data_IF_783642507204
#
_entry.id   IF_783642507204
#
_cell.length_a   1.000
_cell.length_b   1.000
_cell.length_c   1.000
_cell.angle_alpha   90.00
_cell.angle_beta   90.00
_cell.angle_gamma   90.00
#
_symmetry.space_group_name_H-M   'P 1'
#
loop_
_entity.id
_entity.type
_entity.pdbx_description
1 polymer ?
#
# COMPACT_ATOMS: atom_id res chain seq x y z
N UNK A 1 46.60 -27.82 -23.68
CA UNK A 1 47.17 -27.68 -22.37
C UNK A 1 45.73 -26.98 -21.41
N UNK A 2 45.07 -28.10 -20.43
CA UNK A 2 43.97 -27.98 -19.31
C UNK A 2 44.02 -27.19 -18.06
N UNK A 3 43.68 -25.56 -18.40
CA UNK A 3 44.22 -25.15 -17.10
C UNK A 3 42.83 -25.01 -16.08
N UNK A 4 43.37 -26.05 -15.06
CA UNK A 4 42.46 -26.30 -13.90
C UNK A 4 42.26 -25.25 -13.27
N UNK A 5 40.70 -24.61 -12.55
CA UNK A 5 40.34 -23.63 -11.67
C UNK A 5 39.76 -24.34 -11.09
N UNK A 6 40.76 -23.86 -9.75
CA UNK A 6 40.53 -24.06 -8.23
C UNK A 6 39.45 -23.82 -7.84
N UNK A 7 38.29 -24.88 -7.10
CA UNK A 7 36.88 -24.49 -6.21
C UNK A 7 37.87 -23.77 -4.75
N UNK A 8 37.43 -22.58 -4.59
CA UNK A 8 37.73 -22.04 -3.30
C UNK A 8 36.60 -22.17 -2.45
N UNK A 9 36.05 -23.17 -1.51
CA UNK A 9 35.27 -23.39 -0.65
C UNK A 9 35.49 -22.29 0.83
N UNK A 10 34.79 -21.32 0.95
CA UNK A 10 34.57 -20.83 2.24
C UNK A 10 33.68 -21.39 3.03
N UNK A 11 34.13 -21.70 4.42
CA UNK A 11 33.35 -22.19 5.38
C UNK A 11 32.17 -21.21 5.67
N UNK A 12 31.29 -21.29 5.72
CA UNK A 12 30.18 -20.83 6.67
C UNK A 12 30.29 -20.87 7.82
N UNK A 13 30.56 -19.83 9.05
CA UNK A 13 30.52 -19.98 10.14
C UNK A 13 28.82 -19.76 11.07
N UNK A 14 28.25 -20.70 10.94
CA UNK A 14 27.09 -20.48 12.16
C UNK A 14 27.43 -19.55 13.76
N UNK A 15 26.93 -19.03 13.23
CA UNK A 15 26.93 -18.23 14.89
C UNK A 15 25.11 -18.63 15.53
N UNK A 16 25.24 -19.63 16.43
CA UNK A 16 23.92 -19.62 17.61
C UNK A 16 24.33 -18.63 18.23
N UNK A 17 23.15 -18.17 18.20
CA UNK A 17 22.62 -16.89 19.64
C UNK A 17 21.83 -17.24 20.07
N UNK A 18 21.60 -17.01 21.35
CA UNK A 18 21.24 -17.49 22.62
C UNK A 18 19.70 -16.59 22.73
N UNK A 19 18.52 -17.74 23.37
CA UNK A 19 17.41 -17.33 23.38
C UNK A 19 17.28 -15.82 24.48
N UNK A 20 16.46 -15.00 24.55
CA UNK A 20 16.03 -13.84 25.42
C UNK A 20 14.81 -14.12 25.97
N UNK A 21 14.08 -14.92 26.66
CA UNK A 21 12.70 -14.72 27.00
C UNK A 21 12.40 -13.51 27.72
N UNK A 22 11.32 -12.38 27.30
CA UNK A 22 10.97 -11.41 28.36
C UNK A 22 9.22 -11.93 28.35
N UNK A 23 8.89 -12.41 29.60
CA UNK A 23 7.94 -12.16 29.76
C UNK A 23 7.11 -10.78 30.41
N UNK A 24 6.26 -10.17 29.92
CA UNK A 24 5.84 -8.81 30.47
C UNK A 24 4.40 -9.28 30.34
N UNK A 25 4.19 -9.61 32.09
CA UNK A 25 2.56 -9.16 31.95
C UNK A 25 2.23 -7.89 32.28
N UNK A 26 1.15 -7.26 31.95
CA UNK A 26 0.69 -5.70 32.26
C UNK A 26 -1.12 -6.08 32.00
N UNK A 27 -1.68 -6.34 33.26
CA UNK A 27 -2.78 -6.54 33.62
C UNK A 27 -3.82 -5.04 33.54
N UNK A 28 -4.51 -5.52 32.66
CA UNK A 28 -5.83 -5.03 33.36
C UNK A 28 -6.24 -3.58 34.17
N UNK A 29 -7.62 -2.48 33.72
CA UNK A 29 -8.42 -1.63 34.55
C UNK A 29 -9.46 -1.56 33.14
N UNK A 30 -10.47 -2.31 33.80
CA UNK A 30 -11.90 -1.88 34.05
C UNK A 30 -12.74 -1.03 34.38
N UNK A 31 -12.45 0.09 34.01
CA UNK A 31 -13.67 1.07 34.35
C UNK A 31 -15.00 0.94 34.01
N UNK A 32 -16.19 0.41 34.59
CA UNK A 32 -17.59 1.02 34.38
C UNK A 32 -17.81 2.52 35.32
N UNK A 33 -19.01 2.93 34.18
CA UNK A 33 -19.19 4.13 34.94
C UNK A 33 -20.59 3.99 34.00
N UNK A 34 -21.39 3.44 35.05
CA UNK A 34 -22.77 3.43 34.94
C UNK A 34 -23.15 5.10 35.35
N UNK A 35 -24.02 5.83 34.95
CA UNK A 35 -24.44 6.92 35.15
C UNK A 35 -25.89 6.83 34.46
N UNK A 36 -26.64 7.18 35.88
CA UNK A 36 -28.44 6.52 35.12
C UNK A 36 -28.60 7.94 35.60
N UNK A 37 -29.79 8.73 34.34
CA UNK A 37 -29.72 10.18 34.95
C UNK A 37 -31.16 10.95 34.08
N UNK A 38 -32.17 9.91 34.44
CA UNK A 38 -33.83 10.02 34.76
C UNK A 38 -34.34 11.61 33.27
N UNK A 39 -35.43 11.32 32.77
CA UNK A 39 -36.14 11.92 32.38
C UNK A 39 -37.45 12.96 33.06
N UNK A 40 -37.57 14.14 32.96
CA UNK A 40 -39.41 13.66 32.72
C UNK A 40 -39.77 14.84 31.92
N UNK A 41 -40.65 14.80 31.36
CA UNK A 41 -41.92 15.22 30.69
C UNK A 41 -41.96 16.91 29.91
N UNK A 42 -42.64 16.67 29.04
CA UNK A 42 -43.88 17.25 28.04
C UNK A 42 -43.96 18.93 28.31
N UNK A 43 -44.06 18.96 26.82
CA UNK A 43 -45.17 20.07 26.39
C UNK A 43 -45.50 20.16 25.40
N UNK A 44 -46.43 19.80 25.34
CA UNK A 44 -47.24 19.75 23.54
C UNK A 44 -47.16 21.12 22.79
N UNK A 45 -46.85 21.84 22.16
CA UNK A 45 -47.48 22.52 20.89
C UNK A 45 -47.38 22.64 19.75
N UNK A 46 -48.74 22.73 18.96
CA UNK A 46 -49.17 22.23 17.93
C UNK A 46 -48.76 23.96 17.37
N UNK A 47 -48.29 23.89 16.04
CA UNK A 47 -48.78 25.14 15.17
C UNK A 47 -48.13 24.24 13.79
N UNK A 48 -49.53 24.43 13.44
CA UNK A 48 -50.50 24.37 12.20
C UNK A 48 -49.64 25.73 11.50
N UNK A 49 -48.71 25.85 10.34
CA UNK A 49 -48.73 26.64 9.43
C UNK A 49 -48.29 26.46 8.46
N UNK A 50 -48.88 25.81 6.91
CA UNK A 50 -49.40 25.89 5.74
C UNK A 50 -47.69 25.82 4.52
N UNK A 51 -47.90 25.76 3.94
CA UNK A 51 -46.88 25.07 2.45
C UNK A 51 -46.62 26.37 1.69
N UNK A 52 -45.27 26.66 1.50
CA UNK A 52 -44.77 27.79 0.71
C UNK A 52 -44.06 27.04 -0.19
N UNK A 53 -44.10 26.96 -1.12
CA UNK A 53 -42.85 27.64 -2.73
C UNK A 53 -42.40 26.81 -2.82
N UNK A 54 -42.24 25.64 -3.39
CA UNK A 54 -41.35 25.45 -4.46
C UNK A 54 -40.74 26.70 -5.27
N UNK A 55 -39.41 26.32 -4.61
CA UNK A 55 -38.29 26.81 -5.34
C UNK A 55 -37.26 25.64 -5.25
N UNK A 56 -37.58 25.32 -6.67
CA UNK A 56 -36.80 24.37 -7.58
C UNK A 56 -34.78 25.23 -8.01
N UNK A 57 -34.41 25.17 -6.69
CA UNK A 57 -33.04 25.53 -7.01
C UNK A 57 -32.29 24.66 -7.88
N UNK A 58 -32.38 24.63 -9.26
CA UNK A 58 -31.74 23.84 -10.41
C UNK A 58 -29.69 24.27 -9.92
N UNK A 59 -29.73 23.30 -8.67
CA UNK A 59 -28.15 23.61 -8.87
C UNK A 59 -27.57 22.93 -10.00
N UNK A 60 -27.00 23.91 -10.77
CA UNK A 60 -26.06 23.77 -11.52
C UNK A 60 -25.18 22.93 -11.06
N UNK A 61 -24.91 21.61 -11.55
CA UNK A 61 -23.43 20.06 -11.15
C UNK A 61 -22.62 21.10 -11.79
N UNK A 62 -21.91 21.85 -10.78
CA UNK A 62 -20.37 22.20 -11.51
C UNK A 62 -20.11 21.08 -11.08
N UNK A 63 -19.49 20.68 -12.87
CA UNK A 63 -18.61 19.72 -12.96
C UNK A 63 -17.48 20.29 -12.29
N UNK A 64 -17.52 19.35 -11.13
CA UNK A 64 -16.26 19.10 -10.75
C UNK A 64 -14.76 18.12 -11.75
N UNK A 65 -13.83 19.15 -11.52
CA UNK A 65 -12.90 18.07 -11.96
C UNK A 65 -12.70 17.07 -12.14
N UNK A 66 -12.86 15.72 -12.48
CA UNK A 66 -12.95 14.20 -12.76
C UNK A 66 -11.67 14.15 -11.98
N UNK A 67 -11.64 13.87 -11.17
CA UNK A 67 -10.13 13.31 -10.87
C UNK A 67 -10.06 12.15 -11.65
N UNK A 68 -7.88 12.02 -12.07
CA UNK A 68 -8.12 11.20 -13.36
C UNK A 68 -8.01 9.91 -12.78
N UNK A 69 -9.01 9.05 -13.38
CA UNK A 69 -8.77 7.35 -13.48
C UNK A 69 -7.57 6.80 -13.72
N UNK A 70 -7.52 5.70 -12.48
CA UNK A 70 -6.55 4.86 -12.57
C UNK A 70 -6.58 4.15 -14.26
N UNK A 71 -5.42 4.31 -14.40
CA UNK A 71 -5.43 2.85 -16.13
C UNK A 71 -5.07 1.51 -15.75
N UNK A 72 -4.16 1.21 -15.04
CA UNK A 72 -4.42 -0.38 -13.69
C UNK A 72 -4.58 0.31 -12.28
N UNK A 73 -5.03 -1.22 -11.96
CA UNK A 73 -4.73 -1.49 -10.44
C UNK A 73 -4.73 -2.33 -9.70
N UNK A 74 -4.44 -2.90 -8.24
CA UNK A 74 -4.41 -3.78 -8.10
C UNK A 74 -4.19 -4.19 -6.82
N UNK A 75 -4.43 -5.39 -5.73
CA UNK A 75 -3.98 -5.22 -4.18
C UNK A 75 -2.60 -5.82 -4.11
N UNK A 76 -2.54 -5.46 -3.11
CA UNK A 76 -1.44 -6.47 -2.59
C UNK A 76 -1.40 -7.68 -1.83
N UNK A 77 -0.49 -8.80 -2.29
CA UNK A 77 -0.59 -9.55 -1.81
C UNK A 77 0.65 -10.36 -1.41
N UNK A 78 0.88 -11.00 -0.02
CA UNK A 78 2.52 -11.51 0.44
C UNK A 78 2.98 -12.00 -0.31
N UNK A 79 4.35 -12.05 -0.69
CA UNK A 79 5.69 -13.21 -1.65
C UNK A 79 5.89 -14.02 0.10
N UNK A 80 7.40 -13.19 0.20
CA UNK A 80 8.20 -13.40 1.41
C UNK A 80 7.77 -12.60 2.57
N UNK A 81 6.77 -11.69 2.30
CA UNK A 81 6.55 -11.22 3.73
C UNK A 81 5.09 -10.72 3.58
N UNK A 82 4.94 -9.62 4.09
CA UNK A 82 3.29 -9.43 4.38
C UNK A 82 3.28 -7.21 3.92
N UNK A 83 2.43 -7.09 3.12
CA UNK A 83 2.10 -5.73 3.14
C UNK A 83 0.31 -6.05 2.88
N UNK A 84 -0.12 -4.88 2.81
CA UNK A 84 -1.77 -4.64 2.59
C UNK A 84 -1.96 -3.29 1.76
N UNK A 85 -3.49 -2.98 1.36
CA UNK A 85 -3.81 -2.08 0.56
C UNK A 85 -4.08 -2.12 -0.73
N UNK A 86 -4.01 -1.17 -1.75
CA UNK A 86 -4.02 -1.17 -3.33
C UNK A 86 -3.11 -0.52 -3.59
N UNK A 87 -2.90 -0.66 -4.85
CA UNK A 87 -2.07 0.06 -6.30
C UNK A 87 -2.92 1.07 -7.60
N UNK A 88 -2.77 2.09 -8.02
CA UNK A 88 -3.15 2.46 -8.84
C UNK A 88 -2.40 2.80 -9.67
N UNK A 89 -2.44 2.80 -10.66
CA UNK A 89 -1.29 3.59 -11.76
C UNK A 89 -2.37 4.59 -12.71
N UNK A 90 -1.84 5.68 -12.50
CA UNK A 90 -2.26 6.86 -13.75
C UNK A 90 -1.64 6.84 -14.60
N UNK A 91 -2.24 7.78 -15.34
CA UNK A 91 -1.64 8.43 -16.46
C UNK A 91 -2.24 9.88 -16.53
N UNK A 92 -1.48 10.68 -16.50
CA UNK A 92 -1.26 12.36 -16.01
C UNK A 92 -1.71 13.05 -17.06
N UNK A 93 -2.38 14.31 -17.20
CA UNK A 93 -2.65 15.02 -18.31
C UNK A 93 -1.47 15.69 -19.05
N UNK A 94 0.06 15.68 -18.54
CA UNK A 94 1.13 16.04 -18.75
C UNK A 94 2.01 14.93 -19.92
N UNK A 95 1.19 13.62 -19.83
CA UNK A 95 1.90 12.93 -20.42
C UNK A 95 2.18 11.48 -19.46
N UNK A 96 2.89 11.49 -17.89
CA UNK A 96 3.45 11.50 -17.33
C UNK A 96 2.66 10.12 -16.48
N UNK A 97 3.50 9.33 -16.05
CA UNK A 97 2.83 8.20 -15.40
C UNK A 97 3.21 7.88 -13.55
N UNK A 98 1.92 8.00 -12.76
CA UNK A 98 2.21 7.87 -11.63
C UNK A 98 1.62 6.77 -10.59
N UNK A 99 2.30 6.10 -9.84
CA UNK A 99 1.52 5.02 -9.04
C UNK A 99 1.36 5.23 -7.20
N UNK A 100 0.48 5.59 -7.49
CA UNK A 100 -0.27 5.80 -6.38
C UNK A 100 -0.42 4.23 -5.31
N UNK A 101 -0.34 4.33 -3.93
CA UNK A 101 -0.55 3.47 -3.29
C UNK A 101 -1.59 3.83 -2.04
N UNK A 102 -3.15 3.07 -1.81
CA UNK A 102 -4.07 3.48 -0.99
C UNK A 102 -4.19 2.60 0.10
N UNK A 103 -4.64 2.57 1.05
CA UNK A 103 -4.79 2.31 2.38
C UNK A 103 -3.39 1.26 2.56
N UNK A 104 -2.17 1.61 2.16
CA UNK A 104 -1.39 0.57 2.28
C UNK A 104 -0.74 0.73 3.81
N UNK A 105 -0.38 -0.56 3.39
CA UNK A 105 0.39 -0.91 5.22
C UNK A 105 1.44 -2.14 5.54
N UNK A 106 2.16 -2.25 6.14
CA UNK A 106 3.93 -2.42 5.72
C UNK A 106 4.49 -2.73 7.18
N UNK A 107 4.95 -3.74 7.83
CA UNK A 107 5.81 -3.67 8.80
C UNK A 107 7.15 -3.00 8.83
N UNK A 108 7.87 -2.79 8.31
CA UNK A 108 9.15 -2.40 7.92
C UNK A 108 8.78 -1.35 6.49
N UNK A 109 9.28 -0.30 6.02
CA UNK A 109 9.70 0.49 5.22
C UNK A 109 11.56 0.58 5.00
N UNK A 110 11.89 0.00 6.02
CA UNK A 110 13.48 0.53 5.98
C UNK A 110 14.19 -0.89 4.95
N UNK A 111 14.94 0.29 3.93
CA UNK A 111 15.53 -1.10 2.53
C UNK A 111 14.88 -1.20 1.98
N UNK A 112 13.39 -0.76 1.62
CA UNK A 112 12.14 -1.50 0.49
C UNK A 112 12.18 -0.14 0.05
N UNK A 113 12.32 -1.11 -1.22
CA UNK A 113 12.50 -0.08 -2.54
C UNK A 113 11.12 -0.93 -3.37
N UNK A 114 10.65 0.35 -4.74
CA UNK A 114 9.28 0.10 -5.07
C UNK A 114 9.91 -0.13 -6.44
N UNK A 115 9.36 -1.54 -6.82
CA UNK A 115 9.89 -1.67 -8.05
C UNK A 115 8.82 -1.96 -9.14
N UNK A 116 8.40 -1.59 -10.38
CA UNK A 116 7.57 -1.53 -11.54
C UNK A 116 8.20 -3.08 -12.38
N UNK A 117 7.59 -4.42 -12.21
CA UNK A 117 7.87 -5.83 -13.07
C UNK A 117 6.82 -6.15 -14.31
N UNK A 118 7.53 -6.49 -15.40
CA UNK A 118 6.96 -7.32 -16.71
C UNK A 118 6.36 -8.12 -16.24
N UNK A 119 6.59 -8.92 -15.13
CA UNK A 119 5.39 -10.04 -14.92
C UNK A 119 4.15 -9.72 -14.59
N UNK A 120 2.84 -10.60 -14.93
CA UNK A 120 1.81 -10.37 -14.19
C UNK A 120 1.37 -10.86 -13.09
N UNK A 121 2.21 -11.96 -12.36
CA UNK A 121 1.54 -12.64 -11.37
C UNK A 121 3.54 -12.52 -11.00
N UNK A 122 3.43 -12.36 -9.13
CA UNK A 122 4.65 -12.91 -8.83
C UNK A 122 4.22 -13.32 -6.94
N UNK A 123 4.54 -14.32 -7.48
CA UNK A 123 4.53 -15.34 -6.62
C UNK A 123 5.47 -15.97 -5.36
N UNK A 124 6.75 -15.34 -6.26
CA UNK A 124 7.92 -15.82 -5.53
C UNK A 124 9.28 -14.62 -5.91
N UNK A 125 10.08 -14.49 -5.24
CA UNK A 125 11.24 -13.34 -5.47
C UNK A 125 11.73 -13.91 -6.49
N UNK A 126 11.73 -14.69 -7.06
CA UNK A 126 12.72 -15.72 -8.43
C UNK A 126 11.30 -15.24 -9.88
N UNK A 127 10.63 -14.71 -9.45
CA UNK A 127 9.62 -14.10 -10.40
C UNK A 127 9.77 -13.07 -11.09
N UNK A 128 10.77 -12.12 -9.99
CA UNK A 128 11.30 -10.66 -10.52
C UNK A 128 12.49 -10.47 -11.17
N UNK A 129 12.24 -10.50 -12.64
CA UNK A 129 13.58 -9.88 -13.09
C UNK A 129 14.10 -9.07 -12.75
N UNK A 130 15.72 -8.88 -12.49
CA UNK A 130 15.89 -7.50 -11.98
C UNK A 130 16.60 -6.82 -13.22
N UNK A 131 16.97 -7.43 -14.08
CA UNK A 131 17.13 -6.98 -15.70
C UNK A 131 16.36 -5.66 -16.19
N UNK A 132 14.94 -6.09 -16.22
CA UNK A 132 13.76 -5.22 -16.80
C UNK A 132 13.02 -4.94 -16.17
N UNK A 133 13.63 -4.62 -14.48
CA UNK A 133 12.71 -3.88 -13.73
C UNK A 133 12.95 -2.24 -13.78
N UNK A 134 11.58 -1.84 -13.14
CA UNK A 134 11.91 -0.13 -12.80
C UNK A 134 12.24 0.00 -11.50
N UNK A 135 13.29 0.88 -11.21
CA UNK A 135 12.94 1.09 -9.72
C UNK A 135 12.04 2.46 -9.89
N UNK A 136 11.31 2.53 -8.49
CA UNK A 136 10.35 3.71 -8.51
C UNK A 136 10.98 4.97 -7.23
N UNK A 137 12.56 3.83 -6.50
CA UNK A 137 12.84 4.54 -5.32
C UNK A 137 12.01 3.99 -4.39
N UNK A 138 12.47 4.33 -3.25
CA UNK A 138 12.22 4.09 -1.74
C UNK A 138 11.48 4.43 -0.83
N UNK A 139 10.52 3.10 -0.33
CA UNK A 139 9.28 3.13 -0.04
C UNK A 139 9.73 4.66 1.58
N UNK A 140 8.69 5.06 1.54
CA UNK A 140 9.12 6.30 2.30
C UNK A 140 8.54 6.54 3.75
N UNK A 141 7.33 5.11 4.04
CA UNK A 141 6.71 5.34 5.44
C UNK A 141 5.97 3.94 5.22
N UNK A 142 5.46 3.15 6.82
CA UNK A 142 4.88 1.66 6.95
C UNK A 142 3.12 2.13 6.38
N UNK A 143 3.10 3.57 5.87
CA UNK A 143 1.13 3.40 5.61
C UNK A 143 0.70 4.28 5.11
N UNK A 144 -0.82 4.47 5.00
CA UNK A 144 -1.05 5.12 3.97
C UNK A 144 -0.72 5.97 2.80
N UNK A 145 -1.23 6.80 2.54
CA UNK A 145 -1.09 7.29 0.63
C UNK A 145 0.44 7.48 0.59
N UNK A 146 1.12 7.07 -0.23
CA UNK A 146 2.16 6.93 -0.71
C UNK A 146 2.46 7.38 -2.86
N UNK A 147 3.01 8.26 -3.05
CA UNK A 147 3.02 8.61 -4.58
C UNK A 147 4.39 8.40 -4.95
N UNK A 148 4.83 7.55 -6.25
CA UNK A 148 5.96 7.17 -7.09
C UNK A 148 5.34 7.71 -8.03
N UNK A 149 6.50 8.40 -9.23
CA UNK A 149 6.35 9.11 -10.52
C UNK A 149 7.60 7.70 -10.94
N UNK A 150 6.64 7.46 -11.92
CA UNK A 150 7.16 6.64 -12.99
C UNK A 150 8.48 7.38 -13.82
N UNK A 151 9.84 7.47 -14.12
CA UNK A 151 10.65 7.68 -15.11
C UNK A 151 10.15 7.86 -16.50
N UNK A 152 10.19 8.29 -17.33
CA UNK A 152 10.00 8.95 -18.43
C UNK A 152 10.51 7.65 -19.39
N UNK A 153 11.52 7.57 -18.91
CA UNK A 153 12.13 6.64 -20.34
C UNK A 153 11.88 5.12 -20.04
N UNK A 154 10.90 4.88 -19.02
CA UNK A 154 10.03 3.83 -18.96
C UNK A 154 8.51 3.77 -19.56
N UNK A 155 8.30 2.83 -20.24
CA UNK A 155 6.92 2.42 -20.86
C UNK A 155 6.32 1.68 -19.61
N UNK A 156 5.57 2.76 -19.31
CA UNK A 156 4.80 2.03 -17.89
C UNK A 156 3.20 1.18 -18.42
N UNK A 157 3.12 1.33 -19.92
CA UNK A 157 1.99 -0.13 -20.35
C UNK A 157 2.88 -1.37 -20.48
N UNK A 158 3.99 -1.16 -20.25
CA UNK A 158 4.47 -2.79 -20.32
C UNK A 158 4.67 -3.68 -18.69
N UNK A 159 4.70 -3.05 -18.34
CA UNK A 159 4.76 -3.43 -16.73
C UNK A 159 3.39 -3.83 -16.04
N UNK A 160 3.25 -4.74 -15.49
CA UNK A 160 2.36 -5.67 -14.82
C UNK A 160 2.24 -6.23 -13.65
N UNK A 161 2.92 -5.73 -13.07
CA UNK A 161 2.89 -5.70 -11.47
C UNK A 161 3.74 -4.42 -11.07
N UNK A 162 3.10 -4.12 -9.38
CA UNK A 162 4.34 -3.39 -8.44
C UNK A 162 4.56 -4.62 -7.37
N UNK A 163 6.08 -4.65 -6.92
CA UNK A 163 6.90 -5.06 -6.02
C UNK A 163 7.51 -4.64 -5.33
N UNK A 164 7.35 -4.73 -3.67
CA UNK A 164 7.56 -4.39 -2.97
C UNK A 164 9.33 -5.05 -2.83
N UNK A 165 10.26 -4.63 -2.68
CA UNK A 165 11.51 -5.27 -2.86
C UNK A 165 12.34 -5.19 -1.59
N UNK A 166 12.94 -5.92 -0.92
CA UNK A 166 13.72 -5.67 0.06
C UNK A 166 15.26 -5.79 -0.29
N UNK A 167 15.90 -4.55 -0.78
CA UNK A 167 17.63 -4.48 -0.90
C UNK A 167 18.21 -5.05 -0.06
N UNK A 168 18.00 -4.93 0.86
CA UNK A 168 19.34 -5.53 2.05
C UNK A 168 19.41 -7.25 1.82
N UNK A 169 18.55 -7.56 1.70
CA UNK A 169 17.87 -9.28 1.82
C UNK A 169 17.63 -9.83 0.78
N UNK A 170 17.38 -9.05 -0.35
CA UNK A 170 18.05 -9.42 -1.81
C UNK A 170 16.26 -10.35 -2.27
N UNK A 171 15.31 -10.41 -1.56
CA UNK A 171 13.34 -10.85 -1.73
C UNK A 171 12.20 -10.05 -1.81
N UNK A 172 11.56 -10.24 -2.50
CA UNK A 172 9.90 -9.78 -3.06
C UNK A 172 9.31 -10.06 -1.34
N UNK A 173 8.88 -8.47 -0.83
CA UNK A 173 7.99 -8.93 0.05
C UNK A 173 6.28 -9.10 -0.02
N UNK A 174 5.74 -8.21 -1.13
CA UNK A 174 5.03 -8.37 -1.56
C UNK A 174 4.59 -8.25 -2.80
N UNK A 175 3.92 -8.28 -3.52
CA UNK A 175 3.24 -7.84 -5.22
C UNK A 175 1.90 -7.22 -5.47
N UNK A 176 1.69 -6.75 -6.30
CA UNK A 176 0.00 -6.43 -6.59
C UNK A 176 0.29 -6.23 -8.19
N UNK A 177 -0.60 -7.26 -8.49
CA UNK A 177 -0.60 -7.09 -10.14
C UNK A 177 -1.32 -5.76 -10.69
N UNK A 178 -1.06 -5.79 -11.87
CA UNK A 178 -1.68 -4.30 -12.22
C UNK A 178 -2.71 -4.60 -13.59
N UNK A 179 -3.96 -4.56 -13.29
CA UNK A 179 -5.16 -5.30 -14.11
C UNK A 179 -6.19 -4.56 -14.45
#
# INVERSE_FOLDING_TARGET
MPRSHSLSAKPIARRLGLAGMVAGLIVTACTTGSGTGSAPSETAMQHSASPSALASSSQAVGSSPSAPAPVAQGAFHAVDGSASGTVALFHLPDGSFKVTFEDFSIGSATGVDVVLVTAKDVSASSDVDRSTWVDLGALTGTGGMQDFSVPATADAMTYHAVVLWDSQMGHAIAAAPLG
#
